data_IF_301232970392
#
_entry.id   IF_301232970392
#
_cell.length_a   1.000
_cell.length_b   1.000
_cell.length_c   1.000
_cell.angle_alpha   90.00
_cell.angle_beta   90.00
_cell.angle_gamma   90.00
#
_symmetry.space_group_name_H-M   'P 1'
#
loop_
_entity.id
_entity.type
_entity.pdbx_description
1 polymer ?
#
# COMPACT_ATOMS: atom_id res chain seq x y z
N UNK A 1 35.02 -18.33 69.96
CA UNK A 1 35.46 -19.85 70.20
C UNK A 1 34.07 -21.20 69.65
N UNK A 2 34.55 -21.58 68.48
CA UNK A 2 33.20 -22.56 68.99
C UNK A 2 33.30 -23.16 70.21
N UNK A 3 32.04 -23.39 70.60
CA UNK A 3 32.05 -23.98 71.72
C UNK A 3 32.00 -25.83 71.72
N UNK A 4 32.64 -26.14 72.94
CA UNK A 4 32.90 -27.87 73.04
C UNK A 4 31.43 -28.95 72.15
N UNK A 5 30.32 -27.96 72.28
CA UNK A 5 29.28 -28.68 71.97
C UNK A 5 29.11 -28.41 70.30
N UNK A 6 29.35 -27.50 69.96
CA UNK A 6 29.31 -27.47 68.52
C UNK A 6 30.79 -28.20 67.73
N UNK A 7 31.66 -28.44 68.01
CA UNK A 7 32.34 -29.56 67.75
C UNK A 7 32.34 -31.18 67.85
N UNK A 8 31.32 -31.10 68.84
CA UNK A 8 31.07 -32.73 69.27
C UNK A 8 29.70 -32.81 67.52
N UNK A 9 29.10 -31.78 67.64
CA UNK A 9 27.90 -31.56 66.40
C UNK A 9 28.22 -32.06 64.92
N UNK A 10 29.82 -31.00 64.92
CA UNK A 10 30.48 -31.11 63.18
C UNK A 10 31.21 -32.64 62.80
N UNK A 11 31.60 -33.55 64.46
CA UNK A 11 31.76 -34.65 64.04
C UNK A 11 30.85 -35.81 63.75
N UNK A 12 29.34 -35.79 64.35
CA UNK A 12 28.46 -36.22 63.94
C UNK A 12 28.00 -36.37 62.74
N UNK A 13 27.92 -34.82 62.13
CA UNK A 13 27.87 -34.92 60.91
C UNK A 13 28.84 -35.10 59.95
N UNK A 14 30.19 -35.29 59.85
CA UNK A 14 31.35 -35.97 59.60
C UNK A 14 30.94 -37.33 59.11
N UNK A 15 30.70 -37.65 60.41
CA UNK A 15 30.31 -39.09 60.62
C UNK A 15 28.92 -39.66 59.46
N UNK A 16 28.09 -39.20 59.75
CA UNK A 16 26.96 -39.35 58.62
C UNK A 16 26.89 -39.14 57.26
N UNK A 17 27.71 -38.22 56.75
CA UNK A 17 28.17 -37.90 55.31
C UNK A 17 29.35 -38.97 54.71
N UNK A 18 30.62 -39.47 56.10
CA UNK A 18 31.14 -40.50 55.92
C UNK A 18 29.82 -41.70 55.89
N UNK A 19 29.11 -42.06 56.17
CA UNK A 19 28.45 -42.91 55.99
C UNK A 19 26.93 -42.71 55.00
N UNK A 20 26.76 -41.64 53.98
CA UNK A 20 26.16 -41.84 53.42
C UNK A 20 27.21 -42.11 52.16
N UNK A 21 28.11 -41.78 52.31
CA UNK A 21 29.32 -42.04 50.93
C UNK A 21 29.63 -43.53 51.06
N UNK A 22 29.61 -43.69 52.08
CA UNK A 22 29.96 -45.11 52.83
C UNK A 22 29.18 -46.43 51.85
N UNK A 23 27.86 -46.04 52.25
CA UNK A 23 26.74 -46.55 51.73
C UNK A 23 26.15 -46.47 50.41
N UNK A 24 26.44 -45.24 49.58
CA UNK A 24 26.27 -44.57 48.63
C UNK A 24 26.43 -44.87 47.25
N UNK A 25 27.20 -46.18 46.88
CA UNK A 25 27.91 -46.55 45.57
C UNK A 25 27.95 -47.95 45.83
N UNK A 26 26.57 -48.59 46.01
CA UNK A 26 26.78 -50.01 45.09
C UNK A 26 27.62 -50.20 43.84
N UNK A 27 28.21 -50.32 43.43
CA UNK A 27 28.71 -50.79 42.31
C UNK A 27 27.99 -51.59 40.91
N UNK A 28 27.04 -52.45 41.92
CA UNK A 28 25.35 -52.77 41.18
C UNK A 28 24.68 -51.60 40.22
N UNK A 29 24.77 -50.33 41.08
CA UNK A 29 23.36 -49.90 40.66
C UNK A 29 23.58 -49.04 39.44
N UNK A 30 25.47 -48.57 40.09
CA UNK A 30 26.03 -48.05 39.00
C UNK A 30 26.30 -48.61 37.48
N UNK A 31 26.47 -49.74 37.50
CA UNK A 31 26.86 -50.60 36.70
C UNK A 31 25.46 -50.87 35.69
N UNK A 32 24.22 -51.16 36.77
CA UNK A 32 22.93 -51.07 36.03
C UNK A 32 22.40 -50.25 35.30
N UNK A 33 22.65 -49.09 36.16
CA UNK A 33 22.29 -47.93 35.25
C UNK A 33 23.77 -47.22 34.25
N UNK A 34 24.80 -47.56 33.83
CA UNK A 34 25.69 -47.48 32.65
C UNK A 34 25.16 -48.35 31.52
N UNK A 35 24.74 -49.68 32.37
CA UNK A 35 23.80 -50.44 31.25
C UNK A 35 22.66 -50.22 30.45
N UNK A 36 22.30 -49.64 31.40
CA UNK A 36 20.56 -49.21 31.11
C UNK A 36 20.77 -47.88 29.93
N UNK A 37 21.78 -46.80 30.18
CA UNK A 37 22.16 -45.58 29.87
C UNK A 37 22.99 -46.25 28.67
N UNK A 38 23.44 -47.53 27.99
CA UNK A 38 24.51 -48.17 27.08
C UNK A 38 23.44 -47.82 25.79
N UNK A 39 23.74 -47.36 24.91
CA UNK A 39 23.55 -47.26 23.97
C UNK A 39 23.45 -49.04 23.31
N UNK A 40 21.89 -49.52 22.92
CA UNK A 40 22.47 -50.69 22.83
C UNK A 40 23.33 -50.48 21.49
N UNK A 41 24.06 -50.95 21.18
CA UNK A 41 24.97 -51.05 20.09
C UNK A 41 24.72 -52.19 19.30
N UNK A 42 23.40 -51.86 18.59
CA UNK A 42 23.26 -52.41 17.31
C UNK A 42 24.61 -51.82 16.61
N UNK A 43 25.63 -52.43 16.69
CA UNK A 43 26.52 -52.64 15.35
C UNK A 43 25.69 -53.10 14.51
N UNK A 44 24.78 -51.59 13.40
CA UNK A 44 24.73 -52.09 11.78
C UNK A 44 25.89 -52.56 11.70
N UNK A 45 26.63 -53.58 11.72
CA UNK A 45 27.45 -54.49 10.52
C UNK A 45 26.74 -54.19 9.59
N UNK A 46 26.73 -52.74 8.98
CA UNK A 46 26.81 -52.72 7.38
C UNK A 46 27.29 -53.37 6.78
N UNK A 47 27.25 -54.92 5.95
CA UNK A 47 28.47 -55.50 5.36
C UNK A 47 28.13 -54.22 3.93
N UNK A 48 29.31 -52.98 4.34
CA UNK A 48 29.37 -52.50 2.84
C UNK A 48 30.43 -53.44 1.77
N UNK A 49 29.09 -53.98 1.05
CA UNK A 49 29.94 -54.74 -0.59
C UNK A 49 30.54 -54.22 -1.29
N UNK A 50 31.64 -53.86 -1.37
CA UNK A 50 32.78 -53.18 -2.25
C UNK A 50 32.27 -53.09 -3.71
N UNK A 51 31.50 -54.35 -3.70
CA UNK A 51 30.80 -54.64 -5.72
C UNK A 51 29.38 -53.67 -5.24
N UNK A 52 29.04 -52.87 -4.45
CA UNK A 52 27.84 -52.07 -4.68
C UNK A 52 28.08 -50.36 -4.69
N UNK A 53 29.18 -50.54 -4.71
CA UNK A 53 30.38 -49.02 -4.78
C UNK A 53 30.04 -48.30 -5.94
N UNK A 54 29.65 -49.18 -7.53
CA UNK A 54 29.39 -48.53 -8.63
C UNK A 54 27.85 -47.90 -8.21
N UNK A 55 26.51 -48.73 -7.65
CA UNK A 55 24.75 -47.94 -7.28
C UNK A 55 25.57 -46.97 -6.38
N UNK A 56 26.34 -47.18 -5.50
CA UNK A 56 26.63 -45.47 -4.52
C UNK A 56 26.77 -44.20 -5.36
N UNK A 57 28.19 -44.63 -6.18
CA UNK A 57 29.15 -43.61 -7.35
C UNK A 57 27.49 -42.90 -8.08
N UNK A 58 26.62 -43.98 -8.51
CA UNK A 58 25.33 -43.71 -9.59
C UNK A 58 24.18 -42.66 -8.78
N UNK A 59 24.18 -42.75 -7.55
CA UNK A 59 23.35 -42.48 -6.83
C UNK A 59 23.36 -41.03 -6.71
N UNK A 60 25.28 -40.63 -5.90
CA UNK A 60 25.71 -39.54 -5.60
C UNK A 60 25.49 -38.96 -6.74
N UNK A 61 26.24 -39.56 -7.88
CA UNK A 61 25.99 -38.66 -9.44
C UNK A 61 24.77 -38.07 -9.53
N UNK A 62 23.63 -38.81 -9.36
CA UNK A 62 22.19 -38.76 -9.67
C UNK A 62 21.81 -37.39 -8.54
N UNK A 63 22.08 -37.54 -7.33
CA UNK A 63 21.64 -36.28 -6.33
C UNK A 63 22.43 -35.15 -6.50
N UNK A 64 23.96 -34.73 -7.03
CA UNK A 64 24.77 -33.86 -7.57
C UNK A 64 23.89 -33.42 -9.02
N UNK A 65 23.27 -34.19 -9.87
CA UNK A 65 23.00 -33.70 -11.01
C UNK A 65 21.69 -32.93 -10.46
N UNK A 66 20.89 -33.47 -9.45
CA UNK A 66 19.35 -32.68 -8.87
C UNK A 66 19.74 -31.33 -8.08
N UNK A 67 20.74 -31.63 -7.60
CA UNK A 67 21.69 -30.17 -6.55
C UNK A 67 21.90 -28.74 -7.55
N UNK A 68 22.11 -29.21 -9.02
CA UNK A 68 22.93 -28.52 -9.92
C UNK A 68 21.68 -28.18 -10.49
N UNK A 69 20.70 -28.91 -10.78
CA UNK A 69 19.33 -28.20 -11.48
C UNK A 69 18.75 -27.31 -10.43
N UNK A 70 18.52 -27.64 -9.34
CA UNK A 70 17.51 -26.88 -8.43
C UNK A 70 18.45 -25.25 -8.28
N UNK A 71 20.21 -25.62 -7.86
CA UNK A 71 20.89 -24.16 -8.18
C UNK A 71 20.10 -23.13 -9.15
N UNK A 72 20.70 -23.97 -10.55
CA UNK A 72 20.20 -23.03 -11.58
C UNK A 72 18.86 -22.85 -12.21
N UNK A 73 17.77 -23.30 -11.45
CA UNK A 73 16.54 -22.89 -11.74
C UNK A 73 16.28 -21.94 -10.32
N UNK A 74 17.05 -21.88 -9.36
CA UNK A 74 16.97 -20.86 -8.32
C UNK A 74 17.76 -19.35 -9.11
N UNK A 75 18.87 -19.60 -9.83
CA UNK A 75 19.17 -18.56 -10.02
C UNK A 75 17.90 -17.87 -11.45
N UNK A 76 17.28 -18.77 -11.79
CA UNK A 76 16.60 -18.48 -12.91
C UNK A 76 15.02 -17.66 -12.45
N UNK A 77 14.98 -18.12 -11.03
CA UNK A 77 13.75 -17.91 -10.70
C UNK A 77 14.15 -16.56 -10.03
N UNK A 78 15.68 -15.77 -9.61
CA UNK A 78 16.02 -14.67 -8.66
C UNK A 78 16.15 -13.82 -9.77
N UNK A 79 16.35 -13.98 -11.28
CA UNK A 79 16.50 -13.24 -12.76
C UNK A 79 15.29 -12.47 -12.74
N UNK A 80 14.24 -13.73 -12.44
CA UNK A 80 13.00 -13.38 -12.86
C UNK A 80 12.22 -12.23 -12.07
N UNK A 81 12.75 -12.37 -10.44
CA UNK A 81 12.19 -11.20 -9.64
C UNK A 81 12.56 -9.77 -9.94
N UNK A 82 14.18 -10.08 -10.24
CA UNK A 82 14.80 -8.68 -10.55
C UNK A 82 13.84 -8.46 -11.73
N UNK A 83 13.84 -8.16 -12.52
CA UNK A 83 12.72 -8.68 -13.72
C UNK A 83 11.61 -7.78 -13.12
N UNK A 84 10.93 -8.61 -12.37
CA UNK A 84 9.49 -8.04 -12.24
C UNK A 84 9.27 -6.69 -11.52
N UNK A 85 10.48 -6.80 -10.44
CA UNK A 85 10.70 -5.20 -9.51
C UNK A 85 11.10 -4.27 -10.61
N UNK A 86 12.21 -4.37 -11.30
CA UNK A 86 12.37 -3.75 -12.41
C UNK A 86 10.89 -2.87 -12.91
N UNK A 87 10.09 -3.54 -13.53
CA UNK A 87 8.58 -3.59 -13.94
C UNK A 87 7.77 -2.93 -13.60
N UNK A 88 8.09 -3.45 -11.73
CA UNK A 88 7.10 -2.52 -10.93
C UNK A 88 7.25 -1.36 -10.57
N UNK A 89 8.89 -1.24 -10.52
CA UNK A 89 9.22 0.72 -10.15
C UNK A 89 8.81 1.15 -11.58
N UNK A 90 8.34 0.72 -13.08
CA UNK A 90 8.36 1.60 -13.77
C UNK A 90 6.61 2.01 -13.97
N UNK A 91 6.40 0.84 -13.70
CA UNK A 91 4.60 1.01 -13.60
C UNK A 91 4.35 1.74 -12.45
N UNK A 92 4.60 1.89 -11.36
CA UNK A 92 4.72 2.88 -10.65
C UNK A 92 4.92 4.35 -10.88
N UNK A 93 5.94 4.35 -11.59
CA UNK A 93 6.45 6.13 -12.00
C UNK A 93 5.68 6.80 -13.20
N UNK A 94 5.03 5.25 -13.89
CA UNK A 94 4.26 5.91 -14.77
C UNK A 94 2.85 6.58 -14.85
N UNK A 95 2.18 5.58 -13.12
CA UNK A 95 1.20 5.37 -12.64
C UNK A 95 1.66 6.62 -11.94
N UNK A 96 2.35 7.08 -11.22
CA UNK A 96 2.15 8.31 -10.72
C UNK A 96 2.06 9.89 -11.74
N UNK A 97 3.12 9.71 -13.06
CA UNK A 97 2.32 10.84 -14.15
C UNK A 97 1.23 10.76 -14.52
N UNK A 98 0.39 9.91 -15.24
CA UNK A 98 -1.21 9.16 -14.96
C UNK A 98 -1.69 10.00 -14.30
N UNK A 99 -1.50 9.74 -12.57
CA UNK A 99 -2.24 10.79 -11.52
C UNK A 99 -1.97 12.64 -11.99
N UNK A 100 -1.04 12.77 -12.32
CA UNK A 100 -0.59 14.02 -12.24
C UNK A 100 -1.49 14.51 -13.34
N UNK A 101 -1.35 14.00 -14.45
CA UNK A 101 -2.05 14.12 -15.93
C UNK A 101 -3.41 14.73 -15.88
N UNK A 102 -3.88 13.54 -14.70
CA UNK A 102 -5.66 13.45 -14.33
C UNK A 102 -5.89 14.40 -13.82
N UNK A 103 -5.14 14.85 -12.63
CA UNK A 103 -5.41 15.84 -11.77
C UNK A 103 -5.47 16.87 -12.54
N UNK A 104 -4.42 17.57 -13.16
CA UNK A 104 -4.11 18.44 -13.73
C UNK A 104 -5.55 19.24 -14.87
N UNK A 105 -6.22 17.72 -15.80
CA UNK A 105 -7.23 17.69 -16.62
C UNK A 105 -8.60 17.99 -15.73
N UNK A 106 -8.69 17.34 -14.48
CA UNK A 106 -9.94 17.57 -13.92
C UNK A 106 -9.80 19.17 -12.99
N UNK A 107 -8.37 20.17 -12.77
CA UNK A 107 -8.46 21.15 -12.53
C UNK A 107 -8.91 21.80 -13.47
N UNK A 108 -8.33 22.02 -14.79
CA UNK A 108 -9.16 22.52 -16.11
C UNK A 108 -10.42 22.33 -15.63
N UNK A 109 -10.94 21.07 -16.28
CA UNK A 109 -12.22 20.97 -16.57
C UNK A 109 -13.23 21.66 -15.58
N UNK A 110 -12.71 21.80 -14.25
CA UNK A 110 -13.13 21.75 -12.82
C UNK A 110 -13.54 24.07 -13.31
N UNK A 111 -12.23 24.55 -13.09
CA UNK A 111 -12.03 25.98 -13.61
C UNK A 111 -13.12 26.51 -14.90
N UNK A 112 -13.17 25.78 -15.98
CA UNK A 112 -13.94 25.79 -17.33
C UNK A 112 -15.58 25.83 -16.78
N UNK A 113 -16.09 24.49 -15.64
CA UNK A 113 -17.44 24.68 -15.83
C UNK A 113 -17.83 26.00 -14.49
N UNK A 114 -16.75 26.57 -13.78
CA UNK A 114 -16.76 27.63 -12.64
C UNK A 114 -17.01 28.70 -14.15
N UNK A 115 -16.44 29.13 -15.32
CA UNK A 115 -16.59 30.06 -16.31
C UNK A 115 -17.22 30.18 -17.06
N UNK A 116 -18.10 28.58 -17.11
CA UNK A 116 -19.38 28.68 -18.28
C UNK A 116 -20.94 28.52 -17.11
N UNK A 117 -20.65 28.32 -15.73
CA UNK A 117 -21.91 29.07 -15.07
C UNK A 117 -21.47 30.13 -14.66
N UNK A 118 -20.54 31.09 -14.72
CA UNK A 118 -20.42 32.96 -14.43
C UNK A 118 -21.12 33.48 -15.77
N UNK A 119 -20.60 32.51 -17.14
CA UNK A 119 -21.01 33.02 -18.04
C UNK A 119 -22.70 33.09 -18.30
N UNK A 120 -23.19 32.17 -17.59
CA UNK A 120 -24.36 31.44 -17.88
C UNK A 120 -25.29 32.16 -16.79
N UNK A 121 -24.52 32.77 -15.63
CA UNK A 121 -25.38 34.12 -14.43
C UNK A 121 -25.12 35.33 -14.78
N UNK A 122 -24.08 35.82 -15.82
CA UNK A 122 -24.21 36.99 -16.49
C UNK A 122 -25.36 36.60 -17.53
N UNK A 123 -25.65 35.90 -18.59
CA UNK A 123 -26.42 35.80 -19.46
C UNK A 123 -27.77 35.89 -18.92
N UNK A 124 -27.79 35.49 -17.78
CA UNK A 124 -29.38 35.35 -16.91
C UNK A 124 -29.73 36.72 -16.16
N UNK A 125 -28.59 37.39 -15.52
CA UNK A 125 -29.12 38.52 -14.51
C UNK A 125 -28.65 39.67 -16.18
N UNK A 126 -28.26 39.76 -17.17
CA UNK A 126 -28.45 40.75 -18.10
C UNK A 126 -29.53 40.01 -19.04
N UNK A 127 -30.77 40.25 -18.25
CA UNK A 127 -32.18 40.22 -19.11
C UNK A 127 -32.16 40.97 -20.39
N UNK A 128 -31.53 40.37 -21.11
CA UNK A 128 -31.70 40.65 -22.33
C UNK A 128 -32.73 40.10 -23.42
N UNK A 129 -33.60 40.88 -23.21
CA UNK A 129 -34.64 41.33 -24.28
C UNK A 129 -33.95 41.09 -25.74
N UNK A 130 -34.05 40.67 -26.74
CA UNK A 130 -33.24 40.10 -27.93
C UNK A 130 -32.97 41.47 -28.31
N UNK A 131 -31.99 41.85 -29.33
CA UNK A 131 -31.75 43.23 -29.53
C UNK A 131 -33.52 44.00 -30.53
N UNK A 132 -34.34 43.50 -30.82
CA UNK A 132 -35.29 43.69 -32.36
C UNK A 132 -36.36 43.76 -31.14
N UNK A 133 -36.83 42.92 -29.68
CA UNK A 133 -37.68 43.11 -29.33
C UNK A 133 -38.11 44.58 -28.35
N UNK A 134 -39.06 46.07 -29.18
CA UNK A 134 -39.77 46.94 -28.64
C UNK A 134 -40.49 45.85 -27.25
N UNK A 135 -40.16 46.59 -26.11
CA UNK A 135 -41.15 45.95 -25.04
C UNK A 135 -42.63 45.60 -25.36
N UNK A 136 -43.32 45.18 -25.34
CA UNK A 136 -44.27 44.61 -25.50
C UNK A 136 -45.52 45.48 -24.35
N UNK A 137 -45.02 46.38 -23.41
CA UNK A 137 -45.71 47.26 -23.01
C UNK A 137 -46.85 48.29 -23.47
N UNK A 138 -48.20 48.23 -23.51
CA UNK A 138 -48.87 49.30 -23.88
C UNK A 138 -48.71 50.79 -23.69
N UNK A 139 -48.01 51.43 -22.74
CA UNK A 139 -47.59 52.40 -22.33
C UNK A 139 -46.30 52.64 -22.63
N UNK A 140 -45.74 52.81 -23.51
CA UNK A 140 -44.81 53.77 -23.90
C UNK A 140 -44.80 55.03 -24.73
N UNK A 141 -43.68 55.55 -24.15
CA UNK A 141 -43.80 56.97 -24.71
C UNK A 141 -42.66 57.83 -25.08
N UNK A 142 -42.82 58.60 -26.07
CA UNK A 142 -41.45 58.99 -26.68
C UNK A 142 -41.26 60.42 -26.08
N UNK A 143 -40.38 60.60 -25.76
CA UNK A 143 -39.90 62.18 -25.11
C UNK A 143 -39.38 62.49 -25.88
N UNK A 144 -40.05 63.47 -27.11
CA UNK A 144 -39.58 64.26 -28.25
C UNK A 144 -38.09 64.99 -28.18
N UNK A 145 -38.38 65.74 -27.07
CA UNK A 145 -37.38 66.72 -26.78
C UNK A 145 -35.85 65.84 -27.04
N UNK A 146 -36.43 65.34 -26.08
CA UNK A 146 -34.72 64.21 -25.73
C UNK A 146 -34.17 63.39 -26.58
N UNK A 147 -35.12 62.98 -27.48
CA UNK A 147 -35.46 61.87 -28.45
C UNK A 147 -34.83 60.29 -27.80
N UNK A 148 -35.61 60.28 -26.68
CA UNK A 148 -35.45 59.02 -25.44
C UNK A 148 -36.60 58.28 -25.65
N UNK A 149 -36.75 57.11 -25.76
CA UNK A 149 -37.74 56.20 -25.59
C UNK A 149 -37.17 55.45 -24.43
N UNK A 150 -38.76 55.98 -23.15
CA UNK A 150 -38.60 55.02 -22.07
C UNK A 150 -40.09 54.33 -21.91
N UNK A 151 -39.95 52.85 -21.36
CA UNK A 151 -41.21 52.38 -21.09
C UNK A 151 -40.72 52.40 -19.27
N UNK A 152 -42.43 53.20 -18.88
CA UNK A 152 -42.49 53.75 -17.40
C UNK A 152 -42.78 51.99 -16.72
N UNK A 153 -43.05 50.69 -17.23
CA UNK A 153 -43.48 49.88 -16.45
C UNK A 153 -42.16 48.41 -16.61
N UNK A 154 -41.08 48.99 -17.16
CA UNK A 154 -39.89 48.13 -16.82
C UNK A 154 -38.60 48.89 -17.13
N UNK A 155 -38.89 50.31 -17.00
CA UNK A 155 -37.48 51.06 -16.74
C UNK A 155 -36.31 51.17 -17.94
N UNK A 156 -36.74 50.82 -19.41
CA UNK A 156 -36.23 50.84 -20.47
C UNK A 156 -35.89 51.91 -21.20
N UNK A 157 -34.51 52.66 -20.68
CA UNK A 157 -34.37 53.82 -21.80
C UNK A 157 -33.56 53.64 -22.85
N UNK A 158 -33.73 53.94 -23.91
CA UNK A 158 -32.85 53.98 -25.37
C UNK A 158 -33.40 55.80 -25.86
N UNK A 159 -31.97 55.82 -26.31
CA UNK A 159 -32.01 57.12 -27.41
C UNK A 159 -32.33 56.80 -28.69
N UNK A 160 -33.18 57.05 -29.35
CA UNK A 160 -33.79 57.44 -30.57
C UNK A 160 -32.09 57.55 -31.36
N UNK A 161 -32.56 56.35 -32.47
CA UNK A 161 -31.06 57.30 -33.94
C UNK A 161 -31.40 58.71 -34.32
N UNK A 162 -30.65 59.03 -34.86
CA UNK A 162 -30.64 60.71 -35.34
C UNK A 162 -31.49 60.58 -36.78
N UNK A 163 -31.90 59.78 -37.33
CA UNK A 163 -32.62 59.68 -38.71
C UNK A 163 -34.31 58.48 -37.99
N UNK A 164 -34.92 58.57 -36.30
CA UNK A 164 -35.43 58.30 -36.33
C UNK A 164 -36.89 59.12 -37.00
N UNK A 165 -37.81 58.82 -37.77
CA UNK A 165 -38.93 59.53 -38.44
C UNK A 165 -39.64 59.47 -37.39
N UNK A 166 -40.09 60.86 -36.28
CA UNK A 166 -41.10 60.87 -35.58
C UNK A 166 -42.11 61.06 -36.16
N UNK A 167 -42.48 61.37 -37.48
CA UNK A 167 -43.90 61.62 -38.17
C UNK A 167 -44.66 60.41 -38.61
N UNK A 168 -43.97 58.73 -38.18
CA UNK A 168 -44.58 57.66 -38.08
C UNK A 168 -44.97 57.28 -36.70
N UNK A 169 -44.83 57.85 -35.63
CA UNK A 169 -45.43 57.42 -34.60
C UNK A 169 -47.13 58.36 -34.32
N UNK A 170 -47.72 57.66 -34.46
CA UNK A 170 -49.25 58.09 -33.84
C UNK A 170 -49.43 58.10 -32.29
N UNK A 171 -49.31 59.37 -32.76
CA UNK A 171 -49.60 60.12 -31.31
C UNK A 171 -51.12 60.47 -30.83
#
# INVERSE_FOLDING_TARGET
MATLKEHQQAMVDQQAMVDLLANGLNDKALAGDLEACRPKATRFNVNINLADMDAVKMTLQNMQSHLDGARDSKRAAERRVKELENTVKQLRASNAKLKQERDDYKAIAETHAGWIRKLEGIEQAECRKPYTQLCEHKNTYINAKDRTFECPECGFKKSLPIDFDLSKVNI
#
